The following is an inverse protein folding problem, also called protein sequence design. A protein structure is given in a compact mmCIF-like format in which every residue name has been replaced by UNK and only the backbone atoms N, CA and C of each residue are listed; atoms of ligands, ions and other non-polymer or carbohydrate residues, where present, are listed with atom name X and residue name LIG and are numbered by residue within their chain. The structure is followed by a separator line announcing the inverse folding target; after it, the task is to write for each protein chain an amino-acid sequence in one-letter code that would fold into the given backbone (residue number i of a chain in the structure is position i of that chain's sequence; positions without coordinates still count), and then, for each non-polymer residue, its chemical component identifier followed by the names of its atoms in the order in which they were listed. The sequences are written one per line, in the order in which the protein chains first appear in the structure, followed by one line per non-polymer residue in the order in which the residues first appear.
data_IF_925865014593
#
_entry.id   IF_925865014593
#
_cell.length_a   1.000
_cell.length_b   1.000
_cell.length_c   1.000
_cell.angle_alpha   90.00
_cell.angle_beta   90.00
_cell.angle_gamma   90.00
#
_symmetry.space_group_name_H-M   'P 1'
#
loop_
_entity.id
_entity.type
_entity.pdbx_description
1 polymer ?
#
# COMPACT_ATOMS: atom_id res chain seq x y z
N UNK A 1 3.06 -5.87 3.51
CA UNK A 1 4.13 -6.62 2.98
C UNK A 1 3.44 -7.95 2.38
N UNK A 2 3.69 -8.72 1.61
CA UNK A 2 3.33 -9.74 0.69
C UNK A 2 4.00 -10.84 0.46
N UNK A 3 3.12 -12.00 1.18
CA UNK A 3 3.95 -13.17 1.08
C UNK A 3 2.55 -14.27 0.21
N UNK A 4 3.34 -15.24 -1.00
CA UNK A 4 2.83 -15.93 -1.22
C UNK A 4 3.32 -17.94 -1.44
N UNK A 5 2.93 -18.67 -1.09
CA UNK A 5 3.06 -19.97 -1.07
C UNK A 5 2.07 -21.13 -1.54
N UNK A 6 2.76 -22.00 -2.06
CA UNK A 6 2.05 -22.89 -2.73
C UNK A 6 2.17 -24.22 -2.61
N UNK A 7 1.09 -24.79 -1.96
CA UNK A 7 1.04 -26.57 -1.45
C UNK A 7 0.36 -27.38 -2.26
N UNK A 8 1.11 -28.03 -3.23
CA UNK A 8 0.21 -28.77 -4.50
C UNK A 8 -0.02 -28.00 -5.00
N UNK A 9 -2.01 -28.20 -5.29
CA UNK A 9 -2.54 -27.38 -6.00
C UNK A 9 -3.40 -25.96 -5.40
N UNK A 10 -2.66 -25.86 -3.93
CA UNK A 10 -3.30 -24.94 -3.17
C UNK A 10 -2.56 -23.22 -3.47
N UNK A 11 -2.96 -22.27 -3.78
CA UNK A 11 -1.98 -21.10 -3.47
C UNK A 11 -2.84 -20.16 -1.84
N UNK A 12 -2.03 -20.27 -1.13
CA UNK A 12 -1.79 -19.20 0.23
C UNK A 12 -1.10 -17.75 -0.52
N UNK A 13 -1.90 -17.05 0.23
CA UNK A 13 -1.48 -15.49 -0.17
C UNK A 13 -1.99 -14.74 0.88
N UNK A 14 -0.77 -14.16 1.31
CA UNK A 14 -0.54 -13.19 2.69
C UNK A 14 -0.54 -11.90 2.52
N UNK A 15 -0.90 -10.56 2.34
CA UNK A 15 -1.21 -9.05 2.38
C UNK A 15 -1.30 -8.59 4.01
N UNK A 16 0.23 -7.73 4.51
CA UNK A 16 -0.22 -6.96 5.44
C UNK A 16 0.05 -5.50 5.25
N UNK A 17 -0.94 -4.70 5.24
CA UNK A 17 -1.29 -3.60 5.21
C UNK A 17 -1.66 -2.63 6.62
N UNK A 18 -0.95 -1.45 6.64
CA UNK A 18 -2.01 0.05 7.91
C UNK A 18 -2.83 0.41 7.48
N UNK A 19 -4.05 -0.42 7.90
CA UNK A 19 -5.88 0.29 7.62
C UNK A 19 -5.94 1.71 7.55
N UNK A 20 -4.92 2.33 8.08
CA UNK A 20 -5.30 3.79 8.18
C UNK A 20 -4.56 4.67 7.29
N UNK A 21 -3.51 4.21 6.61
CA UNK A 21 -2.24 4.47 5.83
C UNK A 21 -2.72 3.81 4.19
N UNK A 22 -2.30 2.61 3.97
CA UNK A 22 -2.70 1.95 2.68
C UNK A 22 -3.89 1.82 2.61
N UNK A 23 -4.77 1.36 3.54
CA UNK A 23 -6.22 1.02 3.66
C UNK A 23 -7.51 2.13 3.30
N UNK A 24 -6.44 3.28 3.93
CA UNK A 24 -7.48 4.54 3.67
C UNK A 24 -6.33 6.12 3.06
N UNK A 25 -6.12 6.55 4.21
CA UNK A 25 -5.92 8.43 3.80
C UNK A 25 -4.56 8.17 2.81
N UNK A 26 -3.54 7.35 3.00
CA UNK A 26 -2.46 7.15 2.11
C UNK A 26 -2.76 7.18 0.39
N UNK A 27 -4.10 6.16 0.96
CA UNK A 27 -4.26 5.89 -0.76
C UNK A 27 -4.87 7.10 -1.45
N UNK A 28 -6.11 7.26 -0.77
CA UNK A 28 -6.75 8.72 -0.96
C UNK A 28 -5.72 9.58 -1.88
N UNK A 29 -4.99 9.70 -1.01
CA UNK A 29 -3.66 10.66 -1.02
C UNK A 29 -2.86 9.99 -2.55
N UNK A 30 -2.22 9.59 -2.31
CA UNK A 30 -1.89 8.81 -3.99
C UNK A 30 -2.75 8.62 -4.75
N UNK A 31 -4.20 8.42 -5.16
CA UNK A 31 -4.90 8.49 -5.58
C UNK A 31 -5.15 10.13 -6.77
N UNK A 32 -4.85 10.93 -5.23
CA UNK A 32 -5.39 12.39 -5.30
C UNK A 32 -4.02 12.88 -6.07
N UNK A 33 -3.03 12.85 -6.05
CA UNK A 33 -1.62 13.11 -6.66
C UNK A 33 -2.19 12.77 -7.81
N UNK A 34 -2.13 11.51 -8.56
CA UNK A 34 -2.32 10.89 -9.68
C UNK A 34 -2.80 11.96 -10.63
N UNK A 35 -4.34 12.21 -9.74
CA UNK A 35 -5.52 13.17 -10.14
C UNK A 35 -4.93 14.62 -10.93
N UNK A 36 -4.32 14.97 -9.59
CA UNK A 36 -3.48 16.05 -10.06
C UNK A 36 -2.21 16.37 -10.69
N UNK A 37 -1.85 15.01 -11.24
CA UNK A 37 -0.28 15.41 -11.82
C UNK A 37 0.80 15.64 -11.41
N UNK A 38 0.72 15.20 -9.62
CA UNK A 38 2.04 15.15 -9.12
C UNK A 38 2.40 13.06 -9.07
N UNK A 39 3.64 13.54 -8.50
CA UNK A 39 4.39 11.99 -8.11
C UNK A 39 3.86 10.99 -7.04
N UNK A 40 2.86 10.02 -7.80
CA UNK A 40 2.61 9.38 -6.62
C UNK A 40 2.83 9.50 -5.23
N UNK A 41 3.75 9.10 -5.05
CA UNK A 41 4.22 9.32 -3.67
C UNK A 41 4.60 10.71 -3.39
N UNK A 42 4.10 11.68 -3.68
CA UNK A 42 4.13 12.90 -3.03
C UNK A 42 3.57 13.36 -1.82
N UNK A 43 4.21 13.82 -0.53
CA UNK A 43 3.57 14.01 1.05
C UNK A 43 3.09 12.43 1.03
N UNK A 44 3.84 11.60 0.47
CA UNK A 44 3.61 10.27 1.26
C UNK A 44 4.83 9.77 2.29
N UNK A 45 4.36 8.94 3.10
CA UNK A 45 5.73 8.51 4.06
C UNK A 45 6.16 7.31 3.65
N UNK A 46 7.90 7.01 3.39
CA UNK A 46 8.29 6.31 2.96
C UNK A 46 8.70 5.37 4.03
N UNK A 47 8.49 4.92 5.16
CA UNK A 47 8.75 4.82 6.01
C UNK A 47 7.55 4.73 7.09
N UNK A 48 7.28 3.49 7.72
CA UNK A 48 5.75 3.38 8.38
C UNK A 48 5.89 3.82 9.48
N UNK A 49 6.87 4.35 10.29
CA UNK A 49 7.44 4.43 11.73
C UNK A 49 7.90 6.14 11.83
N UNK A 50 7.28 6.76 10.29
CA UNK A 50 8.33 8.61 10.72
C UNK A 50 7.01 9.11 9.57
N UNK A 51 6.36 8.99 10.95
CA UNK A 51 5.45 10.35 11.42
C UNK A 51 5.09 11.02 12.91
#
# INVERSE_FOLDING_TARGET
DIFAMTNGTHLYVNVVIDNLLRGASSQAVANGNLIAGFPEDAGLPKLPFLI
#
